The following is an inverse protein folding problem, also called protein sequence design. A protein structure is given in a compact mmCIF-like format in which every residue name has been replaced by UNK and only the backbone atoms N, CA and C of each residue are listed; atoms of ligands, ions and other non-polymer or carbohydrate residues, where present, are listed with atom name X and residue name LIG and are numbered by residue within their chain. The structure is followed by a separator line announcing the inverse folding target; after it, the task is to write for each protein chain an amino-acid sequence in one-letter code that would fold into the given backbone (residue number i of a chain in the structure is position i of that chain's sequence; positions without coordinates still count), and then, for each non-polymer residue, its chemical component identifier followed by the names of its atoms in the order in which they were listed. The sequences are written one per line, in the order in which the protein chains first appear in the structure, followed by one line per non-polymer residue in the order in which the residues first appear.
data_IF_533018219766
#
_entry.id   IF_533018219766
#
_cell.length_a   1.000
_cell.length_b   1.000
_cell.length_c   1.000
_cell.angle_alpha   90.00
_cell.angle_beta   90.00
_cell.angle_gamma   90.00
#
_symmetry.space_group_name_H-M   'P 1'
#
loop_
_entity.id
_entity.type
_entity.pdbx_description
1 polymer ?
#
# COMPACT_ATOMS: atom_id res chain seq x y z
N UNK A 1 -38.33 -22.41 35.62
CA UNK A 1 -38.27 -21.18 35.20
C UNK A 1 -36.85 -20.26 35.11
N UNK A 2 -36.51 -19.17 34.22
CA UNK A 2 -35.64 -19.23 33.77
C UNK A 2 -34.31 -18.43 34.60
N UNK A 3 -32.71 -18.77 34.57
CA UNK A 3 -31.76 -17.98 34.52
C UNK A 3 -31.02 -17.08 33.88
N UNK A 4 -31.70 -16.37 33.47
CA UNK A 4 -30.73 -15.49 32.36
C UNK A 4 -29.82 -15.66 32.95
N UNK A 5 -28.35 -16.01 32.40
CA UNK A 5 -26.97 -15.56 32.11
C UNK A 5 -26.98 -15.30 30.82
N UNK A 6 -26.93 -14.33 30.35
CA UNK A 6 -26.80 -13.61 29.43
C UNK A 6 -25.40 -13.95 29.08
N UNK A 7 -25.02 -14.94 28.05
CA UNK A 7 -23.72 -14.49 27.53
C UNK A 7 -23.89 -13.36 26.76
N UNK A 8 -23.10 -12.09 26.99
CA UNK A 8 -22.91 -11.33 26.09
C UNK A 8 -22.48 -11.95 25.10
N UNK A 9 -23.41 -11.35 23.98
CA UNK A 9 -22.32 -11.98 22.76
C UNK A 9 -20.55 -11.73 22.88
N UNK A 10 -19.81 -12.33 22.73
CA UNK A 10 -18.29 -12.08 22.75
C UNK A 10 -18.73 -11.65 21.22
N UNK A 11 -18.19 -10.41 21.06
CA UNK A 11 -17.88 -9.32 20.10
C UNK A 11 -17.18 -10.20 19.28
N UNK A 12 -17.18 -11.20 18.03
CA UNK A 12 -16.05 -12.49 18.24
C UNK A 12 -14.82 -11.26 16.92
N UNK A 13 -15.30 -9.63 16.91
CA UNK A 13 -14.37 -9.02 16.53
C UNK A 13 -13.54 -8.06 17.35
N UNK A 14 -13.76 -8.13 18.64
CA UNK A 14 -13.15 -7.28 19.95
C UNK A 14 -11.73 -8.16 19.88
N UNK A 15 -10.53 -7.52 19.61
CA UNK A 15 -9.53 -7.70 20.28
C UNK A 15 -8.80 -7.95 22.04
N UNK A 16 -8.74 -9.19 22.49
CA UNK A 16 -8.15 -8.85 23.90
C UNK A 16 -6.94 -7.39 23.78
N UNK A 17 -6.61 -6.93 25.53
CA UNK A 17 -5.94 -6.17 25.65
C UNK A 17 -4.38 -6.60 24.96
N UNK A 18 -3.96 -7.49 25.03
CA UNK A 18 -3.12 -8.36 24.94
C UNK A 18 -2.45 -8.60 23.45
N UNK A 19 -3.91 -8.57 22.28
CA UNK A 19 -3.91 -9.21 21.38
C UNK A 19 -3.76 -7.63 20.48
N UNK A 20 -4.39 -6.40 21.31
CA UNK A 20 -4.51 -4.96 20.62
C UNK A 20 -2.97 -4.52 20.97
N UNK A 21 -2.13 -4.90 21.84
CA UNK A 21 -0.13 -4.33 21.75
C UNK A 21 -0.10 -5.30 21.23
N UNK A 22 -0.12 -6.48 20.57
CA UNK A 22 0.73 -7.24 19.89
C UNK A 22 0.70 -6.70 18.85
N UNK A 23 -0.97 -6.22 17.97
CA UNK A 23 -0.78 -5.87 16.75
C UNK A 23 -0.40 -4.17 17.15
N UNK A 24 -0.48 -3.61 17.66
CA UNK A 24 -0.02 -2.18 17.44
C UNK A 24 1.67 -2.17 17.02
N UNK A 25 2.81 -3.10 18.18
CA UNK A 25 3.55 -2.90 18.31
C UNK A 25 3.70 -3.80 16.57
N UNK A 26 3.17 -4.65 16.18
CA UNK A 26 3.36 -5.54 14.88
C UNK A 26 3.04 -4.16 13.39
N UNK A 27 2.22 -3.36 13.89
CA UNK A 27 1.80 -2.34 13.32
C UNK A 27 2.48 -1.37 12.84
N UNK A 28 3.83 -0.99 14.14
CA UNK A 28 4.70 0.01 13.81
C UNK A 28 5.75 -0.58 13.00
N UNK A 29 6.36 -2.00 13.94
CA UNK A 29 7.21 -2.32 12.57
C UNK A 29 7.05 -2.37 11.18
N UNK A 30 6.09 -2.71 10.71
CA UNK A 30 5.95 -2.76 9.37
C UNK A 30 5.70 -1.49 9.21
N UNK A 31 5.45 -0.28 9.49
CA UNK A 31 5.60 0.82 9.18
C UNK A 31 7.39 1.31 8.72
N UNK A 32 7.88 0.85 9.90
CA UNK A 32 9.35 1.26 9.67
C UNK A 32 10.14 0.19 8.75
N UNK A 33 9.16 -0.47 8.81
CA UNK A 33 9.88 -1.52 7.50
C UNK A 33 9.59 -1.21 5.90
N UNK A 34 8.50 -0.77 5.71
CA UNK A 34 7.49 -0.25 4.57
C UNK A 34 8.33 1.17 4.14
N UNK A 35 9.11 2.04 4.71
CA UNK A 35 9.45 3.24 5.27
C UNK A 35 10.74 2.98 4.72
N UNK A 36 11.96 1.89 5.43
CA UNK A 36 12.87 1.67 5.04
C UNK A 36 13.02 0.97 3.52
N UNK A 37 11.94 0.05 2.98
CA UNK A 37 11.74 -0.50 1.61
C UNK A 37 11.45 0.71 0.39
N UNK A 38 10.55 1.76 0.64
CA UNK A 38 10.44 2.84 -0.06
C UNK A 38 11.55 3.65 -0.57
N UNK A 39 12.78 4.17 1.07
CA UNK A 39 13.75 5.01 0.81
C UNK A 39 15.30 3.99 0.19
N UNK A 40 14.91 3.03 0.28
CA UNK A 40 15.96 2.03 -0.39
C UNK A 40 15.63 1.53 -2.02
N UNK A 41 14.00 1.91 -2.51
CA UNK A 41 13.86 1.39 -3.97
C UNK A 41 13.25 2.95 -4.19
N UNK A 42 14.18 3.68 -4.89
CA UNK A 42 13.60 4.84 -5.50
C UNK A 42 12.89 5.02 -6.94
N UNK A 43 13.07 3.79 -7.29
CA UNK A 43 12.59 2.87 -8.32
C UNK A 43 10.88 3.41 -8.51
N UNK A 44 10.65 2.86 -7.17
CA UNK A 44 9.29 3.03 -6.96
C UNK A 44 8.94 4.47 -6.70
N UNK A 45 9.47 5.42 -6.70
CA UNK A 45 8.53 6.71 -6.33
C UNK A 45 8.78 7.26 -7.67
N UNK A 46 9.72 7.21 -8.77
CA UNK A 46 9.71 7.60 -10.12
C UNK A 46 8.80 7.13 -10.94
N UNK A 47 8.53 5.47 -10.85
CA UNK A 47 7.15 5.15 -11.01
C UNK A 47 5.99 5.27 -10.91
N UNK A 48 5.69 5.40 -9.75
CA UNK A 48 4.12 5.89 -8.89
C UNK A 48 4.09 7.36 -9.36
N UNK A 49 5.53 8.66 -9.38
CA UNK A 49 5.52 9.59 -9.74
C UNK A 49 4.63 10.22 -11.54
N UNK A 50 5.45 8.97 -12.57
CA UNK A 50 4.87 8.65 -13.80
C UNK A 50 3.53 8.44 -13.75
N UNK A 51 3.33 7.38 -13.09
CA UNK A 51 1.82 6.63 -12.85
C UNK A 51 0.95 8.13 -12.91
N UNK A 52 0.73 8.92 -11.98
CA UNK A 52 0.05 10.28 -11.23
C UNK A 52 0.36 11.28 -12.44
N UNK A 53 1.43 11.53 -12.84
CA UNK A 53 1.89 12.67 -13.76
C UNK A 53 0.41 12.31 -15.21
N UNK A 54 0.89 10.91 -15.50
CA UNK A 54 0.23 10.67 -16.76
C UNK A 54 -1.50 10.38 -16.21
N UNK A 55 -1.86 10.29 -14.74
CA UNK A 55 -3.38 10.24 -14.34
C UNK A 55 -3.75 11.82 -14.86
N UNK A 56 -3.42 13.02 -14.01
CA UNK A 56 -3.38 14.11 -14.13
C UNK A 56 -3.19 15.12 -15.18
N UNK A 57 -2.51 14.69 -16.64
CA UNK A 57 -2.57 15.33 -17.39
C UNK A 57 -3.94 14.42 -18.69
N UNK A 58 -3.80 13.46 -18.47
CA UNK A 58 -4.81 12.61 -19.27
C UNK A 58 -6.05 12.70 -18.40
N UNK A 59 -6.55 12.16 -17.68
CA UNK A 59 -7.78 12.49 -17.05
C UNK A 59 -8.40 10.91 -17.37
N UNK A 60 -8.26 9.93 -17.34
CA UNK A 60 -8.99 9.07 -17.65
C UNK A 60 -10.18 8.66 -17.08
N UNK A 61 -11.44 7.95 -17.78
CA UNK A 61 -12.90 8.10 -17.22
C UNK A 61 -12.52 6.54 -16.11
N UNK A 62 -11.71 5.62 -16.60
CA UNK A 62 -11.77 4.90 -15.19
C UNK A 62 -10.42 4.72 -14.88
N UNK A 63 -9.98 5.07 -14.03
CA UNK A 63 -8.41 5.13 -13.18
C UNK A 63 -8.02 3.86 -13.35
N UNK A 64 -8.81 2.49 -12.47
CA UNK A 64 -8.29 1.27 -12.87
C UNK A 64 -7.88 0.53 -13.90
N UNK A 65 -8.57 0.80 -15.12
CA UNK A 65 -7.79 0.27 -15.72
C UNK A 65 -6.72 0.82 -16.85
N UNK A 66 -6.63 2.30 -17.01
CA UNK A 66 -5.53 2.75 -16.90
C UNK A 66 -4.56 2.81 -16.47
N UNK A 67 -4.71 2.08 -14.76
CA UNK A 67 -3.63 1.65 -14.05
C UNK A 67 -3.42 0.26 -14.50
N UNK A 68 -4.10 -0.84 -14.88
CA UNK A 68 -4.04 -2.15 -15.55
C UNK A 68 -2.99 -2.13 -16.57
N UNK A 69 -3.18 -1.02 -17.34
CA UNK A 69 -2.41 -1.17 -18.95
C UNK A 69 -0.97 -0.63 -18.38
N UNK A 70 -0.86 0.57 -17.64
CA UNK A 70 0.15 1.08 -17.05
C UNK A 70 1.37 0.22 -16.60
N UNK A 71 1.13 -0.87 -15.43
CA UNK A 71 1.84 -1.59 -14.79
C UNK A 71 1.88 -2.89 -15.33
N UNK A 72 1.02 -3.15 -16.32
CA UNK A 72 1.30 -4.30 -16.77
C UNK A 72 2.39 -4.37 -17.85
N UNK A 73 2.49 -3.31 -18.74
CA UNK A 73 3.20 -3.08 -19.70
C UNK A 73 4.86 -3.46 -19.32
N UNK A 74 5.77 -4.77 -20.42
CA UNK A 74 6.28 -4.99 -20.07
C UNK A 74 7.66 -4.22 -20.21
N UNK A 75 8.06 -2.38 -20.90
CA UNK A 75 8.61 -2.03 -20.98
C UNK A 75 8.92 -1.17 -20.17
N UNK A 76 8.32 -1.24 -19.16
CA UNK A 76 7.75 -0.32 -17.41
C UNK A 76 9.47 -0.39 -17.12
N UNK A 77 10.15 -1.56 -16.53
CA UNK A 77 11.39 -1.60 -16.01
C UNK A 77 12.56 -1.11 -16.94
N UNK A 78 12.20 -1.01 -18.46
CA UNK A 78 13.48 -0.13 -19.02
C UNK A 78 13.42 1.20 -19.45
N UNK A 79 11.80 1.36 -18.93
CA UNK A 79 11.38 3.05 -19.19
C UNK A 79 12.07 3.57 -17.69
N UNK A 80 11.47 3.24 -16.84
CA UNK A 80 11.81 3.50 -15.13
C UNK A 80 13.45 3.76 -14.95
N UNK A 81 13.82 2.53 -15.54
CA UNK A 81 15.75 2.09 -15.04
C UNK A 81 16.16 3.51 -15.93
N UNK A 82 15.66 3.99 -17.51
CA UNK A 82 16.24 4.72 -18.03
C UNK A 82 16.07 6.24 -17.28
N UNK A 83 15.21 6.45 -17.14
CA UNK A 83 14.76 7.83 -15.73
C UNK A 83 15.62 7.76 -14.68
N UNK A 84 15.65 7.07 -13.86
CA UNK A 84 16.79 7.08 -13.02
C UNK A 84 17.99 7.59 -13.16
N UNK A 85 18.78 6.50 -14.23
CA UNK A 85 19.84 7.19 -14.83
C UNK A 85 20.03 8.78 -14.95
N UNK A 86 18.84 9.34 -16.07
CA UNK A 86 19.04 10.74 -16.61
C UNK A 86 18.89 11.31 -14.85
N UNK A 87 18.24 11.26 -14.00
CA UNK A 87 18.25 11.84 -12.12
C UNK A 87 19.37 11.52 -11.67
N UNK A 88 20.75 11.17 -12.28
CA UNK A 88 21.57 11.00 -11.25
C UNK A 88 22.46 11.51 -12.15
N UNK A 89 22.32 12.44 -13.43
CA UNK A 89 23.24 13.43 -13.09
C UNK A 89 22.58 15.17 -12.93
#
# INVERSE_FOLDING_TARGET
MAGKGSLAKLDVGVLSAEQQEKLQQFKIKTRIDNENYLRSHPEVEVLIGDFLRDVLLKMPADIREFAADYFTNPNLHAVIGSKMEGNMK
#
